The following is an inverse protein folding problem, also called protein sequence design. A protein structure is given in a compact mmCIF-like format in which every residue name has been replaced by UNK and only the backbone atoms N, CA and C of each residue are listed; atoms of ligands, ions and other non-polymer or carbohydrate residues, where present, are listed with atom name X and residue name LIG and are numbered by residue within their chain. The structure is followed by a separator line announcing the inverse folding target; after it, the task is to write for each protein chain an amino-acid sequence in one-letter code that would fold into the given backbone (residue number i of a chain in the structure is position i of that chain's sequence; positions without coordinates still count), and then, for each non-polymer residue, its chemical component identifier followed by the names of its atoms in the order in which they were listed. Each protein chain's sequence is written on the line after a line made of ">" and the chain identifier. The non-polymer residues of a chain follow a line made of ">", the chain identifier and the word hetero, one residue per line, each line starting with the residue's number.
data_IF_836369539264
#
_entry.id   IF_836369539264
#
_cell.length_a   1.000
_cell.length_b   1.000
_cell.length_c   1.000
_cell.angle_alpha   90.00
_cell.angle_beta   90.00
_cell.angle_gamma   90.00
#
_symmetry.space_group_name_H-M   'P 1'
#
loop_
_entity.id
_entity.type
_entity.pdbx_description
1 polymer ?
#
# COMPACT_ATOMS: atom_id res chain seq x y z
N UNK A 1 -8.91 2.23 17.48
CA UNK A 1 -9.06 3.67 16.66
C UNK A 1 -7.66 4.31 16.49
N UNK A 2 -6.57 3.84 15.71
CA UNK A 2 -5.15 4.15 15.80
C UNK A 2 -4.79 5.57 15.05
N UNK A 3 -5.48 6.47 15.66
CA UNK A 3 -4.78 8.36 14.43
C UNK A 3 -3.03 8.30 14.41
N UNK A 4 -3.38 7.38 13.19
CA UNK A 4 -2.01 8.06 12.49
C UNK A 4 -1.28 9.59 12.76
N UNK A 5 -0.43 10.22 13.24
CA UNK A 5 -0.35 11.61 13.00
C UNK A 5 0.52 11.40 11.35
N UNK A 6 -0.58 11.95 10.70
CA UNK A 6 -0.54 12.08 9.09
C UNK A 6 1.23 12.87 9.45
N UNK A 7 1.81 12.17 8.69
CA UNK A 7 2.98 13.21 7.78
C UNK A 7 2.62 13.96 7.20
N UNK A 8 2.70 15.44 7.02
CA UNK A 8 2.14 16.56 6.54
C UNK A 8 3.34 16.77 5.28
N UNK A 9 3.03 16.03 4.45
CA UNK A 9 3.94 16.09 3.45
C UNK A 9 3.88 17.36 2.91
N UNK A 10 3.10 18.27 3.06
CA UNK A 10 3.24 20.39 2.66
C UNK A 10 4.10 20.86 3.38
N UNK A 11 3.92 19.86 5.26
CA UNK A 11 4.60 21.04 5.86
C UNK A 11 6.32 20.54 5.39
N UNK A 12 6.42 19.31 5.08
CA UNK A 12 7.93 18.74 4.80
C UNK A 12 8.58 19.46 3.12
N UNK A 13 7.39 19.48 2.17
CA UNK A 13 7.59 20.56 1.22
C UNK A 13 7.61 22.17 1.31
N UNK A 14 7.40 22.50 2.33
CA UNK A 14 7.43 23.89 3.13
C UNK A 14 8.75 24.09 3.93
N UNK A 15 9.06 22.94 4.05
CA UNK A 15 10.80 23.04 4.38
C UNK A 15 11.53 22.93 3.61
N UNK A 16 11.45 21.94 2.01
CA UNK A 16 11.86 22.00 1.42
C UNK A 16 12.42 23.34 0.66
N UNK A 17 11.49 23.95 0.86
CA UNK A 17 11.44 25.04 0.13
C UNK A 17 11.82 26.48 0.75
N UNK A 18 12.30 26.57 2.22
CA UNK A 18 12.07 27.45 2.96
C UNK A 18 14.02 27.17 3.21
N UNK A 19 14.56 28.39 3.11
CA UNK A 19 15.85 29.07 2.80
C UNK A 19 16.93 28.07 3.98
N UNK A 20 16.39 28.01 5.50
CA UNK A 20 16.86 27.52 6.73
C UNK A 20 16.79 26.36 6.97
N UNK A 21 16.89 24.92 6.08
CA UNK A 21 17.57 24.04 5.96
C UNK A 21 18.60 23.79 7.01
N UNK A 22 19.24 24.66 6.61
CA UNK A 22 20.94 24.24 6.15
C UNK A 22 21.85 23.57 7.20
N UNK A 23 21.21 24.10 9.43
CA UNK A 23 22.01 23.74 10.21
C UNK A 23 20.43 23.34 11.08
N UNK A 24 19.90 22.98 10.85
CA UNK A 24 18.36 22.61 11.94
C UNK A 24 18.24 21.31 11.93
N UNK A 25 19.08 21.07 13.63
CA UNK A 25 18.79 19.61 14.48
C UNK A 25 17.62 19.64 14.36
N UNK A 26 16.74 20.30 14.59
CA UNK A 26 14.80 20.26 14.30
C UNK A 26 14.52 19.19 12.91
N UNK A 27 14.99 19.81 11.99
CA UNK A 27 14.90 19.28 10.56
C UNK A 27 15.47 17.64 11.00
N UNK A 28 16.21 17.33 10.98
CA UNK A 28 17.05 16.02 11.40
C UNK A 28 16.20 15.27 12.24
N UNK A 29 15.83 15.78 13.52
CA UNK A 29 15.04 15.09 14.31
C UNK A 29 13.45 14.84 13.55
N UNK A 30 12.82 15.56 12.77
CA UNK A 30 11.37 15.51 12.47
C UNK A 30 11.64 14.40 11.34
N UNK A 31 12.78 14.52 10.40
CA UNK A 31 12.76 13.25 9.45
C UNK A 31 12.97 12.09 10.19
N UNK A 32 13.39 11.67 10.86
CA UNK A 32 13.78 10.72 11.99
C UNK A 32 12.28 10.19 12.25
N UNK A 33 11.86 11.18 12.75
CA UNK A 33 10.19 10.79 13.70
C UNK A 33 9.46 10.11 12.44
N UNK A 34 9.61 10.90 11.33
CA UNK A 34 8.83 10.39 10.10
C UNK A 34 9.42 9.23 9.80
N UNK A 35 9.91 9.06 9.51
CA UNK A 35 11.25 8.00 9.48
C UNK A 35 10.69 6.25 10.15
N UNK A 36 10.78 6.48 11.10
CA UNK A 36 10.25 5.54 12.16
C UNK A 36 8.52 5.81 12.06
N UNK A 37 7.74 6.31 11.84
CA UNK A 37 6.23 6.11 11.19
C UNK A 37 6.31 5.21 10.06
N UNK A 38 7.05 5.78 9.44
CA UNK A 38 6.77 5.36 7.60
C UNK A 38 7.32 3.96 8.25
N UNK A 39 8.14 3.97 8.73
CA UNK A 39 8.87 2.03 8.80
C UNK A 39 7.45 0.98 9.49
N UNK A 40 7.00 1.72 10.53
CA UNK A 40 6.23 0.82 11.07
C UNK A 40 4.70 1.08 10.26
N UNK A 41 4.34 1.92 9.36
CA UNK A 41 3.06 1.37 8.43
C UNK A 41 3.72 -0.12 7.31
N UNK A 42 4.89 0.20 7.00
CA UNK A 42 6.02 -0.77 6.44
C UNK A 42 5.71 -2.15 6.47
N UNK A 43 6.05 -2.19 7.89
CA UNK A 43 5.74 -3.70 8.68
C UNK A 43 4.15 -4.15 8.49
N UNK A 44 3.26 -3.03 8.77
CA UNK A 44 1.96 -3.42 8.66
C UNK A 44 1.64 -4.08 7.17
N UNK A 45 2.25 -3.23 5.71
CA UNK A 45 2.31 -3.56 4.52
C UNK A 45 2.98 -4.66 4.20
N UNK A 46 3.88 -5.64 4.87
CA UNK A 46 4.36 -6.27 4.65
C UNK A 46 3.60 -7.95 5.51
N UNK A 47 3.02 -7.54 7.03
CA UNK A 47 2.16 -8.82 7.10
C UNK A 47 1.31 -9.10 6.54
N UNK A 48 0.37 -8.53 5.63
CA UNK A 48 -0.63 -8.59 4.68
C UNK A 48 -0.04 -9.67 3.54
N UNK A 49 0.98 -10.22 3.54
CA UNK A 49 1.61 -10.93 2.18
C UNK A 49 0.62 -12.18 1.97
N UNK A 50 0.41 -12.57 2.97
CA UNK A 50 -0.47 -13.62 2.43
C UNK A 50 -2.06 -13.63 1.73
N UNK A 51 -2.22 -12.43 1.55
CA UNK A 51 -3.65 -12.02 1.14
C UNK A 51 -3.09 -11.44 -0.41
N UNK A 52 -1.91 -11.27 -0.78
CA UNK A 52 -1.65 -11.17 -1.87
C UNK A 52 -0.78 -12.65 -2.75
N UNK A 53 -1.45 -13.45 -1.96
CA UNK A 53 -1.17 -15.28 -3.12
C UNK A 53 -1.61 -15.37 -4.16
N UNK A 54 -2.78 -14.87 -4.47
CA UNK A 54 -3.33 -14.88 -5.39
C UNK A 54 -3.20 -13.87 -6.76
N UNK A 55 -2.55 -12.46 -6.30
CA UNK A 55 -2.48 -11.38 -7.27
C UNK A 55 -2.37 -11.90 -9.06
N UNK A 56 -3.09 -10.74 -9.78
CA UNK A 56 -2.17 -11.20 -10.88
C UNK A 56 -0.46 -10.64 -11.24
N UNK A 57 0.01 -11.39 -12.09
CA UNK A 57 1.07 -11.59 -11.60
C UNK A 57 1.95 -10.38 -11.65
N UNK A 58 1.40 -9.20 -12.65
CA UNK A 58 1.98 -8.28 -13.55
C UNK A 58 1.65 -7.07 -12.35
N UNK A 59 0.66 -7.72 -11.54
CA UNK A 59 0.46 -6.47 -10.45
C UNK A 59 1.51 -7.24 -9.27
N UNK A 60 1.48 -7.73 -8.96
CA UNK A 60 2.29 -8.90 -7.92
C UNK A 60 4.03 -7.92 -8.28
N UNK A 61 4.21 -8.24 -9.36
CA UNK A 61 5.80 -7.82 -9.95
C UNK A 61 5.78 -5.81 -9.72
N UNK A 62 5.00 -5.03 -10.04
CA UNK A 62 4.74 -3.82 -9.93
C UNK A 62 4.58 -3.42 -8.38
N UNK A 63 3.53 -4.09 -7.59
CA UNK A 63 3.93 -3.92 -5.59
C UNK A 63 5.19 -4.56 -5.31
N UNK A 64 6.01 -5.50 -6.01
CA UNK A 64 7.36 -5.89 -5.05
C UNK A 64 8.15 -5.03 -5.44
N UNK A 65 8.45 -4.40 -6.55
CA UNK A 65 9.10 -3.66 -6.92
C UNK A 65 8.94 -2.27 -6.77
N UNK A 66 7.83 -1.99 -6.29
CA UNK A 66 7.57 -0.75 -5.39
C UNK A 66 8.19 -0.93 -3.79
N UNK A 67 7.76 -1.96 -3.74
CA UNK A 67 8.21 -2.44 -2.37
C UNK A 67 9.60 -2.74 -1.62
N UNK A 68 10.34 -3.00 -3.20
CA UNK A 68 11.63 -2.91 -2.98
C UNK A 68 12.47 -1.74 -2.99
N UNK A 69 11.95 -1.10 -4.03
CA UNK A 69 12.51 0.10 -4.10
C UNK A 69 12.67 1.12 -2.38
N UNK A 70 11.06 1.19 -1.64
CA UNK A 70 11.21 1.73 -0.79
C UNK A 70 11.95 1.25 0.57
N UNK A 71 11.41 -0.29 0.87
CA UNK A 71 13.14 -1.05 1.72
C UNK A 71 14.29 -0.51 0.74
N UNK A 72 15.05 -0.15 0.12
CA UNK A 72 16.16 0.10 -0.17
C UNK A 72 16.30 2.19 0.22
N UNK A 73 15.41 2.83 -0.05
CA UNK A 73 14.99 4.30 0.60
C UNK A 73 15.37 4.43 1.93
N UNK A 74 14.38 3.04 2.52
CA UNK A 74 14.88 3.28 4.10
C UNK A 74 16.35 2.94 4.26
N UNK A 75 17.12 1.99 4.16
CA UNK A 75 18.32 1.56 4.10
C UNK A 75 19.41 2.59 3.90
N UNK A 76 19.18 3.42 2.90
CA UNK A 76 19.87 5.38 2.42
C UNK A 76 19.48 6.22 3.34
N UNK A 77 18.42 5.99 4.11
CA UNK A 77 17.94 6.82 5.30
C UNK A 77 18.77 6.82 6.27
N UNK A 78 18.89 5.26 7.09
CA UNK A 78 19.71 5.21 7.96
C UNK A 78 21.51 6.04 7.94
N UNK A 79 21.47 5.57 6.98
CA UNK A 79 23.05 5.75 6.24
C UNK A 79 23.21 7.29 6.39
N UNK A 80 22.52 8.21 5.97
CA UNK A 80 22.98 9.60 6.04
C UNK A 80 23.66 10.36 7.10
N UNK A 81 23.73 9.82 8.39
CA UNK A 81 23.98 10.71 9.54
C UNK A 81 25.80 10.46 9.05
N UNK A 82 25.63 9.03 8.40
CA UNK A 82 27.52 8.88 8.19
C UNK A 82 28.44 9.15 7.27
N UNK A 83 27.20 10.12 6.05
CA UNK A 83 28.18 10.58 5.27
C UNK A 83 28.51 11.74 5.71
N UNK A 84 29.68 12.33 5.08
CA UNK A 84 30.73 12.88 4.70
C UNK A 84 30.32 14.43 4.25
N UNK A 85 29.37 14.84 4.99
CA UNK A 85 28.46 16.08 4.08
C UNK A 85 28.25 16.85 4.94
N UNK A 86 27.60 18.24 4.26
CA UNK A 86 27.26 19.25 5.58
C UNK A 86 26.07 18.76 5.87
N UNK A 87 25.42 19.06 7.25
CA UNK A 87 24.41 19.29 7.84
C UNK A 87 23.09 19.48 6.84
N UNK A 88 23.41 20.58 6.36
CA UNK A 88 22.50 21.30 5.26
C UNK A 88 21.98 20.21 4.35
N UNK A 89 23.19 19.68 3.38
CA UNK A 89 23.10 18.67 2.76
C UNK A 89 22.23 17.18 3.01
N UNK A 90 22.52 16.83 4.82
CA UNK A 90 22.24 15.47 4.71
C UNK A 90 20.79 15.78 4.99
N UNK A 91 20.14 17.18 5.85
CA UNK A 91 19.15 17.68 5.31
C UNK A 91 17.88 17.21 4.40
N UNK A 92 18.32 18.12 3.30
CA UNK A 92 17.87 17.94 1.97
C UNK A 92 17.78 16.49 1.38
N UNK A 93 18.63 15.74 1.43
CA UNK A 93 18.96 14.58 1.50
C UNK A 93 17.45 13.36 2.43
N UNK A 94 17.96 13.49 3.28
CA UNK A 94 16.58 13.56 4.72
C UNK A 94 15.13 13.47 3.78
N UNK A 95 14.58 14.54 3.86
CA UNK A 95 13.49 15.05 3.29
C UNK A 95 13.51 15.01 2.06
N UNK A 96 13.98 14.49 1.20
CA UNK A 96 13.61 14.06 -0.26
C UNK A 96 13.33 12.24 -0.45
N UNK A 97 14.65 11.93 1.28
CA UNK A 97 14.59 10.53 1.23
C UNK A 97 12.70 10.25 1.80
N UNK A 98 12.61 10.76 2.78
CA UNK A 98 10.71 10.64 3.28
C UNK A 98 10.17 10.83 2.44
N UNK A 99 9.65 12.16 1.69
CA UNK A 99 8.78 12.02 0.62
C UNK A 99 8.64 10.77 -0.44
N UNK A 100 9.94 10.19 -0.61
CA UNK A 100 9.96 9.57 -1.67
C UNK A 100 9.35 8.31 -1.19
N UNK A 101 9.69 7.77 0.73
CA UNK A 101 9.37 6.63 0.67
C UNK A 101 7.61 6.67 1.13
N UNK A 102 6.99 8.01 1.58
CA UNK A 102 5.96 8.28 1.40
C UNK A 102 4.95 8.06 0.42
N UNK A 103 5.60 8.39 -0.44
CA UNK A 103 4.76 8.18 -1.74
C UNK A 103 4.58 6.65 -2.09
N UNK A 104 5.78 6.19 -2.32
CA UNK A 104 5.84 5.06 -2.58
C UNK A 104 4.61 3.83 -1.53
N UNK A 105 5.12 4.06 -0.05
CA UNK A 105 4.06 3.86 0.83
C UNK A 105 2.57 3.51 0.36
N UNK A 106 1.89 5.20 0.13
CA UNK A 106 0.74 5.68 -0.49
C UNK A 106 0.50 5.04 -1.87
N UNK A 107 1.28 4.70 -2.71
CA UNK A 107 1.43 3.57 -3.73
C UNK A 107 1.10 2.10 -3.82
N UNK A 108 1.52 1.80 -2.17
CA UNK A 108 0.95 0.34 -2.04
C UNK A 108 0.16 0.05 -1.70
N UNK A 109 -0.52 1.26 -1.14
CA UNK A 109 -1.78 1.20 -0.41
C UNK A 109 -2.87 1.32 -1.62
N UNK A 110 -2.50 2.24 -2.58
CA UNK A 110 -3.37 2.36 -3.58
C UNK A 110 -3.49 0.93 -4.24
N UNK A 111 -2.53 0.64 -4.25
CA UNK A 111 -2.69 -1.12 -4.94
C UNK A 111 -3.80 -2.06 -4.24
N UNK A 112 -3.17 -2.01 -2.72
CA UNK A 112 -3.45 -3.17 -2.15
C UNK A 112 -5.22 -2.69 -2.16
N UNK A 113 -5.65 -1.57 -2.14
CA UNK A 113 -7.07 -1.00 -1.89
C UNK A 113 -7.91 -1.58 -3.74
N UNK A 114 -7.50 -0.79 -4.57
CA UNK A 114 -7.91 -1.48 -6.01
C UNK A 114 -8.28 -3.17 -6.14
N UNK A 115 -6.92 -3.86 -5.23
CA UNK A 115 -7.08 -5.02 -5.74
C UNK A 115 -8.23 -5.74 -4.69
N UNK A 116 -8.19 -5.45 -3.51
CA UNK A 116 -9.31 -5.95 -3.06
C UNK A 116 -10.73 -5.13 -3.08
N UNK A 117 -11.12 -4.62 -3.74
CA UNK A 117 -12.25 -3.90 -4.73
C UNK A 117 -12.45 -4.38 -5.68
N UNK A 118 -11.27 -5.16 -6.60
CA UNK A 118 -11.80 -5.98 -7.97
C UNK A 118 -12.21 -7.55 -7.61
N UNK A 119 -11.67 -7.61 -6.15
CA UNK A 119 -11.75 -9.16 -5.68
C UNK A 119 -13.04 -9.18 -5.23
N UNK A 120 -13.52 -8.39 -4.73
CA UNK A 120 -14.70 -8.35 -4.17
C UNK A 120 -16.09 -8.51 -5.09
N UNK A 121 -15.74 -7.81 -6.13
CA UNK A 121 -16.59 -7.42 -7.37
C UNK A 121 -16.35 -8.40 -8.05
N UNK A 122 -15.67 -9.80 -8.73
CA UNK A 122 -15.36 -10.48 -9.15
C UNK A 122 -16.62 -11.82 -7.88
N UNK A 123 -16.33 -11.78 -6.82
CA UNK A 123 -17.08 -12.49 -6.18
C UNK A 123 -18.51 -12.16 -5.88
N UNK A 124 -18.65 -10.89 -6.14
CA UNK A 124 -20.13 -10.82 -6.27
C UNK A 124 -20.85 -11.05 -7.80
N UNK A 125 -20.12 -11.39 -8.55
CA UNK A 125 -20.79 -11.48 -10.10
C UNK A 125 -20.82 -13.05 -10.04
N UNK A 126 -19.77 -13.99 -9.50
CA UNK A 126 -19.89 -15.16 -9.10
C UNK A 126 -21.26 -15.81 -8.83
N UNK A 127 -20.97 -14.98 -7.48
CA UNK A 127 -22.42 -15.55 -6.53
C UNK A 127 -23.69 -14.72 -7.63
N UNK A 128 -23.98 -13.90 -8.36
CA UNK A 128 -25.09 -13.71 -9.21
C UNK A 128 -25.48 -14.67 -10.06
N UNK A 129 -24.04 -14.98 -10.53
CA UNK A 129 -24.58 -16.06 -12.09
C UNK A 129 -24.62 -17.75 -11.06
N UNK A 130 -24.03 -17.88 -10.05
CA UNK A 130 -24.56 -19.13 -9.14
C UNK A 130 -26.27 -18.76 -8.79
N UNK A 131 -26.37 -18.07 -8.58
CA UNK A 131 -28.07 -17.90 -7.86
C UNK A 131 -29.03 -17.54 -9.28
N UNK A 132 -28.58 -17.24 -10.87
CA UNK A 132 -29.03 -17.20 -11.59
C UNK A 132 -29.46 -18.88 -12.20
N UNK A 133 -28.16 -19.64 -11.96
CA UNK A 133 -27.75 -21.32 -12.61
C UNK A 133 -28.90 -21.97 -11.79
N UNK A 134 -29.17 -22.07 -10.57
CA UNK A 134 -30.06 -22.66 -9.37
C UNK A 134 -31.89 -22.28 -9.95
N UNK A 135 -31.95 -20.88 -10.12
CA UNK A 135 -33.13 -20.45 -10.76
C UNK A 135 -33.60 -21.01 -12.12
N UNK A 136 -32.79 -21.31 -13.05
CA UNK A 136 -32.91 -21.97 -14.38
C UNK A 136 -33.10 -23.64 -14.67
N UNK A 137 -32.29 -24.22 -13.68
CA UNK A 137 -32.28 -25.58 -13.70
C UNK A 137 -33.16 -26.22 -12.85
N UNK A 138 -34.22 -25.12 -11.72
CA UNK A 138 -35.47 -25.83 -11.28
C UNK A 138 -36.92 -25.12 -12.32
N UNK A 139 -36.40 -24.76 -13.10
CA UNK A 139 -37.46 -24.51 -14.37
C UNK A 139 -37.37 -25.76 -15.56
N UNK A 140 -36.43 -26.35 -15.54
CA UNK A 140 -36.07 -27.23 -16.50
C UNK A 140 -36.51 -28.69 -15.82
N UNK A 141 -37.05 -28.98 -14.42
CA UNK A 141 -37.60 -29.96 -14.11
C UNK A 141 -39.07 -30.31 -14.30
N UNK A 142 -39.09 -31.03 -15.77
CA UNK A 142 -40.11 -31.43 -16.22
C UNK A 142 -40.71 -32.27 -15.33
N UNK A 143 -42.27 -32.47 -15.17
CA UNK A 143 -42.99 -33.53 -14.18
C UNK A 143 -42.67 -35.05 -14.74
N UNK A 144 -41.89 -35.76 -13.94
CA UNK A 144 -41.80 -36.98 -14.62
C UNK A 144 -43.23 -37.73 -14.21
N UNK A 145 -43.76 -37.92 -15.07
CA UNK A 145 -45.47 -38.83 -14.93
C UNK A 145 -45.16 -40.04 -14.58
N UNK A 146 -45.48 -40.41 -13.18
CA UNK A 146 -45.51 -41.61 -13.06
C UNK A 146 -46.57 -41.87 -12.73
N UNK A 147 -46.92 -43.18 -14.02
CA UNK A 147 -48.14 -44.09 -14.74
C UNK A 147 -48.09 -45.18 -14.09
N UNK A 148 -48.96 -44.50 -12.88
CA UNK A 148 -49.53 -45.75 -12.29
C UNK A 148 -50.65 -46.67 -12.84
N UNK A 149 -49.93 -47.67 -12.93
CA UNK A 149 -50.47 -49.48 -13.71
C UNK A 149 -51.91 -49.59 -12.94
N UNK A 150 -53.23 -49.30 -13.10
CA UNK A 150 -53.81 -49.88 -12.44
C UNK A 150 -54.92 -50.62 -13.22
#
# INVERSE_FOLDING_TARGET
>A
MFVTPEVNVNELLELMMSSDLGQSEIVSQKCKDACKHLARAMEEVQKEADRRQNWPPTIQRIYDSVLEMTTDAFARFDTIDDLKATQKQKNYLSVRLIMFIEVSMTTLQIIDTNIELRMANIQAETELQENKGEKNEDHNRSPTTEMEEC
#
